data_IF_014508474219
#
_entry.id   IF_014508474219
#
_cell.length_a   1.000
_cell.length_b   1.000
_cell.length_c   1.000
_cell.angle_alpha   90.00
_cell.angle_beta   90.00
_cell.angle_gamma   90.00
#
_symmetry.space_group_name_H-M   'P 1'
#
loop_
_entity.id
_entity.type
_entity.pdbx_description
1 polymer ?
#
# COMPACT_ATOMS: atom_id res chain seq x y z
N UNK A 1 -11.39 8.59 5.29
CA UNK A 1 -12.63 9.56 5.45
C UNK A 1 -11.88 10.82 5.13
N UNK A 2 -11.22 11.23 5.46
CA UNK A 2 -11.03 12.75 4.73
C UNK A 2 -9.82 12.94 3.84
N UNK A 3 -9.08 12.66 3.67
CA UNK A 3 -8.12 12.83 2.46
C UNK A 3 -8.72 11.78 1.38
N UNK A 4 -9.32 10.67 1.83
CA UNK A 4 -10.11 9.68 1.07
C UNK A 4 -11.04 10.05 0.21
N UNK A 5 -12.60 10.53 0.99
CA UNK A 5 -13.31 11.01 0.78
C UNK A 5 -13.75 12.65 -0.19
N UNK A 6 -12.93 13.18 0.21
CA UNK A 6 -12.81 14.94 -0.33
C UNK A 6 -11.84 14.71 -0.54
N UNK A 7 -10.20 14.60 -0.72
CA UNK A 7 -9.28 14.97 -1.29
C UNK A 7 -9.35 13.71 -2.89
N UNK A 8 -9.83 12.82 -2.75
CA UNK A 8 -10.02 11.41 -3.69
C UNK A 8 -8.55 11.25 -3.53
N UNK A 9 -7.85 10.75 -2.84
CA UNK A 9 -7.09 10.03 -2.12
C UNK A 9 -7.15 8.96 -1.76
N UNK A 10 -6.79 8.18 -3.32
CA UNK A 10 -7.21 6.24 -3.33
C UNK A 10 -5.90 5.45 -2.74
N UNK A 11 -4.95 6.28 -2.23
CA UNK A 11 -3.84 4.97 -1.55
C UNK A 11 -3.43 5.78 -0.59
N UNK A 12 -3.07 5.08 0.37
CA UNK A 12 -2.19 5.37 1.74
C UNK A 12 -0.89 4.92 1.97
N UNK A 13 0.19 5.46 1.99
CA UNK A 13 1.41 4.74 2.37
C UNK A 13 2.04 4.70 3.61
N UNK A 14 2.17 3.58 4.18
CA UNK A 14 2.54 3.07 5.48
C UNK A 14 4.42 2.87 5.60
N UNK A 15 5.10 3.56 6.63
CA UNK A 15 6.58 3.81 5.63
C UNK A 15 7.25 3.70 7.10
N UNK A 16 7.83 2.14 7.43
CA UNK A 16 8.20 1.92 8.66
C UNK A 16 9.34 2.62 8.53
N UNK A 17 10.22 3.02 9.58
CA UNK A 17 11.89 3.46 9.58
C UNK A 17 12.13 2.56 10.91
N UNK A 18 11.96 0.89 10.28
CA UNK A 18 12.24 0.09 11.65
C UNK A 18 12.54 -1.61 10.27
N UNK A 19 13.67 -1.85 9.96
CA UNK A 19 13.57 -3.00 9.43
C UNK A 19 13.36 -4.59 10.18
N UNK A 20 12.85 -4.58 11.30
CA UNK A 20 11.81 -5.57 11.37
C UNK A 20 10.61 -5.24 10.85
N UNK A 21 10.19 -4.07 10.58
CA UNK A 21 9.30 -3.66 10.24
C UNK A 21 8.79 -4.09 9.00
N UNK A 22 9.38 -4.71 8.20
CA UNK A 22 9.68 -5.06 6.63
C UNK A 22 8.19 -5.76 5.62
N UNK A 23 7.51 -6.41 7.00
CA UNK A 23 6.10 -6.84 6.42
C UNK A 23 4.93 -5.91 7.28
N UNK A 24 4.93 -4.97 7.84
CA UNK A 24 3.92 -4.92 8.92
C UNK A 24 2.89 -4.32 7.68
N UNK A 25 3.59 -3.25 6.33
CA UNK A 25 2.65 -2.72 5.34
C UNK A 25 2.06 -4.03 4.79
N UNK A 26 2.23 -4.90 4.40
CA UNK A 26 2.10 -6.24 4.29
C UNK A 26 0.64 -6.60 4.70
N UNK A 27 0.64 -6.93 6.01
CA UNK A 27 0.11 -7.29 7.13
C UNK A 27 -0.83 -5.94 7.02
N UNK A 28 -0.79 -4.85 7.21
CA UNK A 28 -1.88 -3.93 7.59
C UNK A 28 -2.82 -3.87 5.81
N UNK A 29 -1.78 -4.28 4.30
CA UNK A 29 -2.88 -4.48 3.15
C UNK A 29 -4.19 -5.53 3.68
N UNK A 30 -3.81 -6.40 4.67
CA UNK A 30 -5.04 -7.54 4.21
C UNK A 30 -5.97 -6.73 5.30
N UNK A 31 -5.63 -6.44 6.64
CA UNK A 31 -6.34 -5.55 7.90
C UNK A 31 -7.16 -4.58 6.78
N UNK A 32 -7.06 -4.02 6.60
CA UNK A 32 -7.53 -2.44 5.66
C UNK A 32 -8.21 -2.59 4.64
N UNK A 33 -7.51 -3.13 3.90
CA UNK A 33 -8.60 -3.49 2.32
C UNK A 33 -9.83 -5.00 2.57
N UNK A 34 -9.02 -6.00 3.09
CA UNK A 34 -9.93 -6.80 3.44
C UNK A 34 -11.23 -6.37 3.98
N UNK A 35 -11.22 -5.66 5.35
CA UNK A 35 -12.29 -5.28 5.99
C UNK A 35 -12.80 -4.37 5.02
N UNK A 36 -12.45 -2.85 4.57
CA UNK A 36 -12.79 -2.03 4.22
C UNK A 36 -13.00 -2.00 2.86
N UNK A 37 -12.99 -2.80 1.97
CA UNK A 37 -13.06 -3.04 0.55
C UNK A 37 -14.16 -3.32 0.31
N UNK A 38 -15.08 -2.59 0.63
CA UNK A 38 -16.75 -2.48 0.55
C UNK A 38 -17.69 -1.95 -0.44
N UNK A 39 -18.74 -2.35 -1.15
CA UNK A 39 -19.12 -1.46 -1.82
C UNK A 39 -20.67 -1.26 -1.57
N UNK A 40 -21.15 -2.48 -0.50
CA UNK A 40 -22.34 -2.19 -0.02
C UNK A 40 -22.49 -2.46 1.57
N UNK A 41 -23.90 -1.24 2.16
CA UNK A 41 -23.71 -1.11 3.49
C UNK A 41 -24.43 -2.38 4.71
N UNK A 42 -24.47 -1.64 5.63
CA UNK A 42 -24.82 -2.79 6.40
C UNK A 42 -26.55 -3.46 6.37
N UNK A 43 -27.38 -2.42 5.73
CA UNK A 43 -28.51 -2.84 5.31
C UNK A 43 -28.63 -3.71 3.78
N UNK A 44 -27.51 -3.38 3.46
CA UNK A 44 -27.48 -4.18 2.12
C UNK A 44 -27.55 -3.30 1.11
N UNK A 45 -28.07 -1.75 1.21
CA UNK A 45 -27.83 -0.88 0.07
C UNK A 45 -26.16 -0.73 -0.55
N UNK A 46 -26.13 -0.10 -1.72
CA UNK A 46 -25.00 0.22 -2.26
C UNK A 46 -24.56 1.71 -1.78
N UNK A 47 -23.06 1.94 -1.32
CA UNK A 47 -22.29 2.76 -0.54
C UNK A 47 -22.71 4.08 -1.60
N UNK A 48 -22.56 5.51 -1.09
CA UNK A 48 -23.02 6.35 -1.70
C UNK A 48 -21.19 7.00 -2.38
N UNK A 49 -20.03 6.62 -2.11
CA UNK A 49 -19.05 7.28 -1.44
C UNK A 49 -18.05 6.49 -1.67
N UNK A 50 -16.56 6.63 -2.18
CA UNK A 50 -15.44 5.53 -1.98
C UNK A 50 -15.42 4.87 -0.63
N UNK A 51 -14.84 3.69 -0.21
CA UNK A 51 -15.04 3.07 0.69
C UNK A 51 -13.62 3.09 1.59
N UNK A 52 -13.01 2.31 1.61
CA UNK A 52 -11.27 1.61 1.34
C UNK A 52 -10.44 1.61 0.88
N UNK A 53 -9.11 2.58 0.82
CA UNK A 53 -8.42 3.22 0.23
C UNK A 53 -7.28 1.98 -0.05
N UNK A 54 -6.61 1.63 -1.18
CA UNK A 54 -5.02 1.09 -1.49
C UNK A 54 -4.27 1.29 -0.23
N UNK A 55 -3.96 0.61 0.36
CA UNK A 55 -2.46 0.65 1.69
C UNK A 55 -1.34 -0.31 0.82
N UNK A 56 -0.53 0.73 0.85
CA UNK A 56 0.93 -0.08 0.63
C UNK A 56 2.17 0.61 1.04
N UNK A 57 3.70 -0.09 0.96
CA UNK A 57 4.58 1.03 1.63
C UNK A 57 5.75 -0.35 1.91
N UNK A 58 6.71 0.50 2.44
CA UNK A 58 8.21 -0.50 2.34
C UNK A 58 8.64 0.31 3.67
N UNK A 59 10.02 -0.31 4.27
CA UNK A 59 10.51 -0.01 5.37
C UNK A 59 11.36 1.18 4.68
N UNK A 60 11.44 2.63 5.34
CA UNK A 60 12.61 2.57 5.39
C UNK A 60 13.91 2.76 5.80
N UNK A 61 14.81 2.90 5.47
CA UNK A 61 15.21 4.41 3.64
C UNK A 61 15.16 3.61 2.58
N UNK A 62 14.65 2.04 2.04
CA UNK A 62 14.56 1.47 0.89
C UNK A 62 13.58 1.96 0.51
N UNK A 63 12.52 2.62 0.51
CA UNK A 63 11.09 3.00 0.20
C UNK A 63 11.87 4.38 -0.72
N UNK A 64 12.51 5.25 0.22
CA UNK A 64 13.26 6.74 -0.48
C UNK A 64 14.01 6.23 -2.05
N UNK A 65 14.32 5.22 -2.04
CA UNK A 65 14.89 4.49 -3.06
C UNK A 65 14.07 3.99 -4.20
N UNK A 66 13.14 4.11 -4.36
CA UNK A 66 12.29 2.97 -4.70
C UNK A 66 11.23 3.95 -5.20
N UNK A 67 10.27 4.62 -4.47
CA UNK A 67 8.92 4.91 -5.18
C UNK A 67 8.73 6.72 -4.69
N UNK A 68 9.11 7.10 -3.62
CA UNK A 68 9.22 8.34 -3.29
C UNK A 68 9.46 9.59 -4.22
N UNK A 69 10.19 9.04 -5.22
CA UNK A 69 10.07 10.17 -6.41
C UNK A 69 8.56 10.73 -6.69
N UNK A 70 7.74 9.29 -6.71
CA UNK A 70 6.53 9.43 -7.11
C UNK A 70 5.56 10.56 -5.99
N UNK A 71 5.79 10.01 -4.56
CA UNK A 71 5.44 10.41 -3.91
C UNK A 71 5.53 12.22 -3.81
N UNK A 72 6.70 12.14 -4.21
CA UNK A 72 7.35 14.07 -3.84
C UNK A 72 7.23 14.87 -4.96
N UNK A 73 7.51 14.28 -6.45
CA UNK A 73 6.88 15.19 -7.56
C UNK A 73 5.86 14.29 -8.53
N UNK A 74 5.36 13.07 -8.03
CA UNK A 74 4.31 12.64 -9.08
C UNK A 74 2.81 13.48 -8.61
N UNK A 75 1.44 13.28 -9.91
CA UNK A 75 0.45 13.86 -10.21
C UNK A 75 -0.60 13.03 -8.76
N UNK A 76 -0.23 12.42 -7.89
CA UNK A 76 -0.94 11.89 -7.38
C UNK A 76 -0.94 12.42 -5.43
N UNK A 77 -1.71 12.38 -4.67
CA UNK A 77 -2.49 12.94 -3.38
C UNK A 77 -1.72 11.56 -2.53
N UNK A 78 -0.91 11.51 -2.02
CA UNK A 78 -0.82 9.85 -1.04
C UNK A 78 -0.73 10.32 0.47
N UNK A 79 -1.59 10.54 1.30
CA UNK A 79 -1.47 10.20 2.58
C UNK A 79 -0.10 9.42 3.05
N UNK A 80 0.93 9.65 4.14
CA UNK A 80 1.69 8.69 4.54
C UNK A 80 1.95 8.71 5.78
N UNK A 81 1.61 7.18 6.18
CA UNK A 81 2.13 7.01 8.16
C UNK A 81 3.02 6.52 8.12
N UNK A 82 4.16 7.72 8.78
CA UNK A 82 5.92 7.19 8.79
C UNK A 82 5.99 6.55 10.79
N UNK A 83 6.08 5.62 10.64
CA UNK A 83 6.30 4.82 11.88
C UNK A 83 8.04 5.02 11.80
N UNK A 84 8.48 5.58 13.44
CA UNK A 84 10.02 5.16 14.12
C UNK A 84 10.12 4.81 15.19
N UNK A 85 11.18 4.77 15.49
CA UNK A 85 11.51 4.57 16.80
C UNK A 85 12.91 5.47 17.17
N UNK A 86 12.28 5.97 18.81
CA UNK A 86 13.84 6.31 19.86
C UNK A 86 15.04 5.58 19.60
N UNK A 87 14.71 4.56 20.19
CA UNK A 87 15.69 4.09 20.37
C UNK A 87 15.86 2.60 20.06
N UNK A 88 17.37 2.31 19.02
CA UNK A 88 17.70 0.65 18.35
C UNK A 88 17.36 -0.33 18.90
N UNK A 89 17.25 -0.82 18.50
CA UNK A 89 17.60 -2.91 18.98
C UNK A 89 18.59 -3.28 18.88
N UNK A 90 19.38 -2.55 17.78
CA UNK A 90 21.39 -2.96 17.73
C UNK A 90 22.25 -1.51 17.55
N UNK A 91 22.01 -1.11 18.71
CA UNK A 91 23.35 -0.11 18.28
C UNK A 91 24.33 0.00 18.17
N UNK A 92 24.47 0.67 16.92
CA UNK A 92 25.73 0.39 15.60
C UNK A 92 26.09 1.95 15.66
N UNK A 93 27.05 2.46 16.12
CA UNK A 93 27.51 3.89 16.01
C UNK A 93 26.56 4.96 16.04
N UNK A 94 26.75 5.39 14.51
CA UNK A 94 25.89 6.51 14.42
C UNK A 94 24.32 6.45 13.56
N UNK A 95 24.30 5.09 12.94
CA UNK A 95 23.06 4.30 12.16
C UNK A 95 22.19 5.02 12.13
N UNK A 96 21.45 4.80 13.99
CA UNK A 96 20.08 4.73 14.53
C UNK A 96 20.02 6.64 13.99
N UNK A 97 20.74 7.34 13.88
CA UNK A 97 20.66 9.17 14.10
C UNK A 97 20.58 9.35 12.66
N UNK A 98 21.14 9.03 11.91
CA UNK A 98 20.99 8.70 10.29
C UNK A 98 19.54 8.55 9.99
N UNK A 99 19.06 7.34 10.56
CA UNK A 99 17.65 6.83 9.75
C UNK A 99 16.56 7.91 10.38
N UNK A 100 17.02 8.32 12.03
CA UNK A 100 15.69 9.15 12.41
C UNK A 100 15.85 10.71 12.05
N UNK A 101 16.95 10.95 11.25
CA UNK A 101 17.41 12.38 10.27
C UNK A 101 16.62 12.12 9.03
N UNK A 102 16.75 10.61 8.32
CA UNK A 102 16.36 10.61 7.31
C UNK A 102 14.48 10.82 7.64
N UNK A 103 13.74 9.81 8.38
CA UNK A 103 12.46 10.10 8.27
C UNK A 103 11.91 11.72 8.69
N UNK A 104 12.42 12.41 9.60
CA UNK A 104 12.65 13.63 9.72
C UNK A 104 12.76 14.74 8.32
N UNK A 105 13.64 14.84 7.69
CA UNK A 105 13.67 15.37 6.94
C UNK A 105 12.28 14.66 5.51
N UNK A 106 12.48 13.29 5.59
CA UNK A 106 11.47 13.48 4.55
C UNK A 106 9.57 13.89 5.19
N UNK A 107 9.24 13.72 6.13
CA UNK A 107 8.36 14.26 6.56
C UNK A 107 8.00 15.75 6.31
N UNK A 108 9.22 16.83 6.38
CA UNK A 108 9.22 18.16 6.15
C UNK A 108 9.15 18.42 4.62
N UNK A 109 10.14 17.36 4.33
CA UNK A 109 10.26 18.05 2.67
C UNK A 109 8.93 17.79 1.91
N UNK A 110 8.14 16.58 2.59
CA UNK A 110 7.03 16.60 1.75
C UNK A 110 5.34 17.54 2.17
N UNK A 111 5.94 18.58 3.55
CA UNK A 111 5.08 19.13 3.67
C UNK A 111 5.69 21.00 3.13
N UNK A 112 6.67 20.86 2.88
CA UNK A 112 7.03 22.58 2.98
C UNK A 112 7.64 22.14 1.42
N UNK A 113 8.03 21.31 0.94
CA UNK A 113 8.79 21.33 -0.51
C UNK A 113 9.96 22.37 -0.52
N UNK A 114 10.35 22.81 -1.99
CA UNK A 114 11.33 23.50 -1.91
C UNK A 114 10.74 24.71 -3.31
N UNK A 115 11.18 25.78 -3.53
CA UNK A 115 10.22 26.31 -4.08
C UNK A 115 11.93 27.12 -5.74
N UNK A 116 11.12 27.59 -6.86
CA UNK A 116 12.09 27.53 -7.44
C UNK A 116 12.94 28.79 -7.13
N UNK A 117 12.47 29.88 -6.42
CA UNK A 117 13.80 31.04 -6.00
C UNK A 117 14.50 29.81 -4.96
N UNK A 118 14.30 29.30 -3.95
CA UNK A 118 15.83 28.52 -3.16
C UNK A 118 16.15 27.31 -4.40
N UNK A 119 15.67 26.45 -5.36
CA UNK A 119 16.35 26.02 -6.33
C UNK A 119 17.54 27.00 -7.18
N UNK A 120 16.99 27.77 -7.18
CA UNK A 120 18.17 28.81 -7.94
C UNK A 120 19.07 29.75 -7.21
N UNK A 121 18.84 29.93 -5.70
CA UNK A 121 19.59 29.95 -4.72
C UNK A 121 20.44 29.63 -4.77
N UNK A 122 20.59 28.30 -4.62
CA UNK A 122 21.17 27.00 -4.69
C UNK A 122 22.63 26.92 -5.79
N UNK A 123 22.20 27.87 -7.35
CA UNK A 123 23.05 27.35 -8.37
C UNK A 123 22.58 26.84 -9.51
N UNK A 124 21.41 26.68 -9.45
CA UNK A 124 20.70 25.75 -10.10
C UNK A 124 20.57 25.95 -11.64
N UNK A 125 21.31 25.71 -12.92
CA UNK A 125 20.91 26.46 -14.36
C UNK A 125 19.18 26.09 -14.14
N UNK A 126 18.83 27.70 -14.64
CA UNK A 126 17.46 28.10 -14.86
C UNK A 126 16.71 26.71 -15.67
N UNK A 127 17.69 26.24 -16.87
CA UNK A 127 16.64 25.20 -17.71
C UNK A 127 16.39 24.17 -16.47
N UNK A 128 16.76 23.95 -15.39
CA UNK A 128 16.78 22.58 -14.59
C UNK A 128 16.60 22.93 -13.27
N UNK A 129 15.50 24.11 -12.80
CA UNK A 129 14.95 24.66 -11.95
C UNK A 129 13.67 24.16 -11.70
N UNK A 130 12.75 24.14 -12.89
CA UNK A 130 11.64 22.95 -12.91
C UNK A 130 11.27 21.97 -12.55
N UNK A 131 12.53 21.18 -12.93
CA UNK A 131 12.50 19.90 -12.38
C UNK A 131 13.21 19.37 -11.58
N UNK A 132 13.24 20.26 -10.42
CA UNK A 132 13.98 20.41 -9.02
C UNK A 132 13.31 21.08 -7.84
N UNK A 133 12.32 21.34 -8.48
CA UNK A 133 11.07 22.20 -7.57
C UNK A 133 10.52 21.01 -7.43
N UNK A 134 10.21 21.24 -5.64
CA UNK A 134 9.06 20.37 -5.00
C UNK A 134 8.19 21.21 -4.04
N UNK A 135 6.89 20.60 -4.46
CA UNK A 135 5.64 21.87 -4.40
C UNK A 135 5.28 21.66 -2.63
N UNK A 136 5.72 20.57 -2.22
CA UNK A 136 5.39 20.12 -0.77
C UNK A 136 3.51 20.17 -0.98
N UNK A 137 2.91 20.38 0.06
CA UNK A 137 1.66 20.16 0.74
C UNK A 137 1.39 18.74 0.30
N UNK A 138 1.75 17.63 0.87
CA UNK A 138 1.76 16.27 0.71
C UNK A 138 1.69 15.80 1.97
N UNK A 139 0.61 15.48 3.12
CA UNK A 139 0.71 15.06 4.23
C UNK A 139 0.73 13.88 4.52
N UNK A 140 1.69 13.86 5.98
CA UNK A 140 1.93 12.84 6.50
C UNK A 140 1.46 12.84 7.80
N UNK A 141 1.48 11.20 8.40
CA UNK A 141 1.22 11.67 10.38
C UNK A 141 2.57 11.24 10.78
N UNK A 142 3.21 10.99 11.56
CA UNK A 142 4.67 10.47 12.61
C UNK A 142 3.94 10.17 13.65
N UNK A 143 4.27 9.12 13.58
CA UNK A 143 4.04 7.71 14.42
C UNK A 143 5.39 7.46 15.44
N UNK A 144 6.09 8.01 16.09
CA UNK A 144 7.29 7.96 17.06
C UNK A 144 7.00 7.63 18.39
N UNK A 145 7.20 6.28 18.68
CA UNK A 145 7.43 5.24 19.88
C UNK A 145 8.67 5.62 20.05
N UNK A 146 8.92 4.74 21.43
CA UNK A 146 10.25 4.93 22.69
C UNK A 146 10.79 4.05 21.79
N UNK A 147 10.42 2.25 21.82
CA UNK A 147 11.29 1.34 20.54
C UNK A 147 10.41 0.04 20.72
N UNK A 148 10.99 -0.69 19.40
CA UNK A 148 9.96 -1.80 18.77
C UNK A 148 10.19 -2.82 20.06
N UNK A 149 9.26 -3.08 21.43
CA UNK A 149 8.72 -3.69 22.22
C UNK A 149 7.73 -4.37 21.70
N UNK A 150 7.36 -5.84 22.27
CA UNK A 150 6.54 -6.56 21.67
C UNK A 150 5.19 -5.64 22.13
N UNK A 151 5.03 -5.25 23.69
CA UNK A 151 4.08 -4.51 23.44
C UNK A 151 3.58 -2.89 22.47
N UNK A 152 4.51 -2.24 22.35
CA UNK A 152 5.03 -1.13 21.12
C UNK A 152 4.18 -1.81 19.91
N UNK A 153 3.99 -2.99 19.41
CA UNK A 153 3.99 -3.50 18.65
C UNK A 153 2.65 -3.95 18.52
N UNK A 154 2.24 -4.56 19.89
CA UNK A 154 0.93 -4.68 19.98
C UNK A 154 0.03 -3.60 19.84
N UNK A 155 0.45 -2.52 20.19
CA UNK A 155 -0.01 -1.21 20.49
C UNK A 155 -0.11 -0.87 18.82
N UNK A 156 0.84 -0.89 18.30
CA UNK A 156 0.38 -0.74 16.91
C UNK A 156 -0.45 -0.98 15.85
N UNK A 157 -0.30 -2.64 15.93
CA UNK A 157 -1.41 -3.44 15.54
C UNK A 157 -2.78 -2.38 15.86
N UNK A 158 -3.59 -2.41 17.75
CA UNK A 158 -4.76 -2.45 18.09
C UNK A 158 -5.07 -0.95 17.17
N UNK A 159 -3.69 -0.06 17.38
CA UNK A 159 -4.00 1.37 17.13
C UNK A 159 -5.06 1.07 15.12
N UNK A 160 -4.20 0.12 14.49
CA UNK A 160 -4.76 0.29 13.00
C UNK A 160 -6.01 -0.81 13.03
N UNK A 161 -6.05 -1.40 13.96
CA UNK A 161 -7.66 -1.83 13.88
C UNK A 161 -8.73 -1.11 14.06
N UNK A 162 -8.39 -0.06 15.42
CA UNK A 162 -9.47 0.61 15.82
C UNK A 162 -9.66 1.67 14.55
N UNK A 163 -8.71 1.92 14.14
CA UNK A 163 -8.55 3.37 13.05
C UNK A 163 -9.23 2.33 11.61
N UNK A 164 -9.45 1.17 11.07
CA UNK A 164 -10.08 0.25 10.49
C UNK A 164 -11.76 0.54 10.66
N UNK A 165 -11.69 -0.42 11.75
CA UNK A 165 -13.11 -0.52 12.61
C UNK A 165 -13.63 1.25 12.36
N UNK A 166 -12.91 2.13 12.64
CA UNK A 166 -13.70 3.57 12.85
C UNK A 166 -14.45 3.95 11.60
N UNK A 167 -13.50 3.87 10.50
CA UNK A 167 -13.58 3.82 9.34
C UNK A 167 -14.92 3.12 8.72
N UNK A 168 -14.96 2.07 9.13
CA UNK A 168 -15.85 1.22 8.56
C UNK A 168 -17.73 1.39 9.32
N UNK A 169 -17.21 1.76 10.16
CA UNK A 169 -18.39 2.04 10.82
C UNK A 169 -18.93 3.92 10.38
N UNK A 170 -18.15 4.84 9.98
CA UNK A 170 -18.52 5.81 9.06
C UNK A 170 -18.93 5.46 7.97
N UNK A 171 -18.78 4.59 6.91
CA UNK A 171 -19.02 4.11 5.76
C UNK A 171 -20.16 3.38 5.86
N UNK A 172 -20.70 2.74 7.40
CA UNK A 172 -21.47 1.65 7.88
C UNK A 172 -21.65 0.46 7.07
N UNK A 173 -20.47 -0.03 6.69
CA UNK A 173 -20.09 -1.28 6.26
C UNK A 173 -19.87 -2.28 6.77
N UNK A 174 -20.13 -3.67 6.38
CA UNK A 174 -19.20 -5.13 7.45
C UNK A 174 -17.50 -4.52 7.33
N UNK A 175 -16.62 -4.50 8.27
CA UNK A 175 -15.56 -4.46 8.02
C UNK A 175 -14.76 -6.16 8.56
N UNK A 176 -16.00 -6.88 8.51
CA UNK A 176 -15.71 -8.36 9.14
C UNK A 176 -15.82 -9.61 8.15
N UNK A 177 -16.60 -9.06 7.31
CA UNK A 177 -16.39 -10.15 5.98
C UNK A 177 -15.79 -10.26 5.29
N UNK A 178 -15.88 -10.98 3.97
CA UNK A 178 -14.98 -11.18 3.15
C UNK A 178 -15.53 -12.24 1.60
N UNK A 179 -16.49 -11.72 1.53
CA UNK A 179 -17.74 -12.38 0.35
C UNK A 179 -16.87 -12.56 -1.25
N UNK A 180 -16.21 -11.44 -1.24
CA UNK A 180 -15.73 -10.82 -2.42
C UNK A 180 -14.43 -12.47 -2.84
N UNK A 181 -13.79 -12.81 -1.92
CA UNK A 181 -13.10 -13.87 -2.01
C UNK A 181 -13.61 -15.40 -2.74
N UNK A 182 -14.96 -15.56 -2.61
CA UNK A 182 -16.10 -16.79 -3.13
C UNK A 182 -15.44 -17.24 -4.20
N UNK A 183 -16.68 -16.04 -5.42
CA UNK A 183 -16.28 -16.23 -6.69
C UNK A 183 -15.09 -16.73 -7.16
N UNK A 184 -13.86 -16.12 -7.04
CA UNK A 184 -12.29 -16.77 -7.49
C UNK A 184 -12.18 -18.18 -7.31
N UNK A 185 -12.26 -19.06 -5.68
CA UNK A 185 -12.49 -20.31 -5.38
C UNK A 185 -13.41 -21.09 -6.40
N UNK A 186 -14.84 -20.79 -6.29
CA UNK A 186 -15.54 -21.47 -7.29
C UNK A 186 -15.10 -21.49 -8.77
N UNK A 187 -14.62 -20.51 -9.38
CA UNK A 187 -13.94 -20.81 -10.58
C UNK A 187 -13.29 -21.21 -10.85
N UNK A 188 -11.92 -21.32 -9.82
CA UNK A 188 -10.56 -22.25 -9.78
C UNK A 188 -11.06 -23.46 -9.73
N UNK A 189 -12.47 -23.91 -9.12
CA UNK A 189 -12.86 -25.36 -8.93
C UNK A 189 -13.38 -26.08 -10.24
N UNK A 190 -13.83 -24.97 -11.31
CA UNK A 190 -14.21 -25.30 -12.70
C UNK A 190 -12.80 -25.26 -13.25
N UNK A 191 -12.47 -24.74 -13.45
CA UNK A 191 -11.05 -24.72 -14.44
C UNK A 191 -9.89 -25.96 -14.23
N UNK A 192 -9.69 -26.08 -13.00
CA UNK A 192 -8.82 -27.55 -12.55
C UNK A 192 -9.05 -28.38 -13.18
N UNK A 193 -10.26 -29.43 -13.32
CA UNK A 193 -10.71 -30.21 -13.77
C UNK A 193 -10.21 -29.91 -15.58
N UNK A 194 -10.58 -28.97 -15.98
CA UNK A 194 -10.37 -28.59 -17.71
C UNK A 194 -8.75 -28.38 -17.94
N UNK A 195 -7.46 -28.09 -16.99
CA UNK A 195 -6.25 -28.00 -17.24
C UNK A 195 -5.72 -29.69 -17.04
N UNK A 196 -6.53 -30.34 -16.07
CA UNK A 196 -5.90 -31.63 -15.76
C UNK A 196 -6.45 -32.81 -17.02
N UNK A 197 -7.61 -31.99 -17.48
CA UNK A 197 -7.86 -33.40 -18.71
C UNK A 197 -6.83 -33.79 -19.19
N UNK A 198 -6.82 -35.23 -19.53
CA UNK A 198 -5.69 -35.65 -20.83
C UNK A 198 -6.01 -35.72 -21.78
N UNK A 199 -7.17 -35.38 -22.42
CA UNK A 199 -7.85 -35.36 -23.77
C UNK A 199 -8.64 -33.48 -23.84
N UNK A 200 -8.71 -33.16 -24.96
CA UNK A 200 -9.19 -31.65 -24.91
C UNK A 200 -10.35 -31.74 -24.34
N UNK A 201 -10.87 -30.74 -23.25
CA UNK A 201 -12.03 -30.31 -22.74
C UNK A 201 -12.94 -29.52 -23.59
N UNK A 202 -14.21 -29.69 -23.77
CA UNK A 202 -15.44 -28.93 -24.03
C UNK A 202 -14.96 -27.71 -23.27
N UNK A 203 -15.03 -26.60 -23.58
CA UNK A 203 -14.40 -25.20 -22.52
C UNK A 203 -16.11 -24.54 -22.93
N UNK A 204 -16.33 -23.80 -21.82
CA UNK A 204 -17.44 -23.12 -21.37
C UNK A 204 -17.31 -21.38 -21.13
N UNK A 205 -15.97 -20.72 -21.21
CA UNK A 205 -15.39 -19.85 -20.46
C UNK A 205 -15.48 -18.34 -21.84
N UNK A 206 -15.47 -17.20 -21.70
CA UNK A 206 -14.88 -16.50 -22.71
C UNK A 206 -13.56 -16.94 -23.67
N UNK A 207 -13.63 -16.28 -24.50
CA UNK A 207 -12.82 -16.12 -25.28
C UNK A 207 -11.07 -16.47 -24.91
N UNK A 208 -10.97 -15.27 -24.22
CA UNK A 208 -9.41 -15.19 -23.52
C UNK A 208 -9.16 -16.27 -22.63
N UNK A 209 -10.07 -16.70 -21.30
CA UNK A 209 -9.80 -17.64 -20.52
C UNK A 209 -9.77 -19.16 -21.59
N UNK A 210 -10.11 -19.22 -22.05
CA UNK A 210 -10.52 -20.49 -23.13
C UNK A 210 -8.93 -20.76 -24.12
N UNK A 211 -8.37 -19.66 -24.37
CA UNK A 211 -6.97 -19.56 -25.14
C UNK A 211 -5.84 -19.81 -24.08
N UNK A 212 -6.08 -19.19 -22.72
CA UNK A 212 -5.32 -19.41 -21.84
C UNK A 212 -5.27 -21.15 -21.31
N UNK A 213 -6.41 -21.50 -20.97
CA UNK A 213 -6.81 -22.93 -20.71
C UNK A 213 -5.95 -23.69 -21.97
N UNK A 214 -6.17 -23.32 -23.08
CA UNK A 214 -5.70 -24.70 -24.59
C UNK A 214 -4.13 -24.56 -24.29
N UNK A 215 -3.28 -22.98 -24.18
CA UNK A 215 -2.05 -22.78 -24.34
C UNK A 215 -1.36 -22.92 -23.07
N UNK A 216 -1.78 -22.87 -22.08
CA UNK A 216 -1.30 -23.85 -20.67
C UNK A 216 -1.31 -25.39 -21.26
N UNK A 217 -2.28 -26.30 -21.14
CA UNK A 217 -2.66 -27.38 -21.82
C UNK A 217 -1.23 -27.69 -22.77
N UNK A 218 -1.62 -27.39 -23.68
CA UNK A 218 -0.20 -27.25 -24.90
C UNK A 218 0.91 -27.69 -24.59
N UNK A 219 1.33 -26.32 -23.48
CA UNK A 219 2.96 -26.31 -22.93
C UNK A 219 3.28 -27.63 -21.87
N UNK A 220 2.46 -27.91 -21.35
CA UNK A 220 2.34 -28.49 -20.08
C UNK A 220 2.55 -30.46 -21.06
N UNK A 221 1.67 -30.62 -21.79
CA UNK A 221 1.97 -31.98 -22.50
C UNK A 221 3.36 -32.41 -23.25
N UNK A 222 3.77 -30.96 -23.92
CA UNK A 222 5.23 -30.57 -24.30
C UNK A 222 6.19 -31.18 -23.28
N UNK A 223 6.25 -30.61 -22.24
CA UNK A 223 7.23 -31.06 -21.04
C UNK A 223 7.23 -32.27 -20.97
N UNK A 224 6.03 -32.68 -20.82
CA UNK A 224 6.11 -34.85 -20.46
C UNK A 224 6.77 -35.18 -21.63
N UNK A 225 6.89 -35.02 -23.21
CA UNK A 225 7.78 -35.63 -23.91
C UNK A 225 9.12 -35.84 -23.91
N UNK A 226 9.55 -34.81 -22.61
CA UNK A 226 11.39 -34.68 -23.08
C UNK A 226 11.22 -35.02 -21.95
#
# INVERSE_FOLDING_TARGET
VWYNDFFSAQTLAVLPYEQYLKRFPAYLQQLTMESNGKHVTLEGEPVGCDTGPVYWGEPGTNGQHSFYQLIHQGTRLIPCDFIAFVETLNPLGRHHDMLLANVFAQTEALAWGKTAEEVKAEGTPDWLVPHRVFEGNRPSNMLLLERLTPAALGTLVALYEHSVFTQGAIWHIDSFDQWGVELGKVLAQRIIPELESKTEPQLGHDSSTNELIRRYRLRKASDLIR
#
